data_IF_916820216020
#
_entry.id   IF_916820216020
#
_cell.length_a   1.000
_cell.length_b   1.000
_cell.length_c   1.000
_cell.angle_alpha   90.00
_cell.angle_beta   90.00
_cell.angle_gamma   90.00
#
_symmetry.space_group_name_H-M   'P 1'
#
loop_
_entity.id
_entity.type
_entity.pdbx_description
1 polymer ?
#
# COMPACT_ATOMS: atom_id res chain seq x y z
N UNK A 1 -4.76 -19.72 23.41
CA UNK A 1 -3.78 -20.63 22.15
C UNK A 1 -3.27 -19.43 21.51
N UNK A 2 -4.27 -17.83 21.19
CA UNK A 2 -3.42 -16.99 20.49
C UNK A 2 -2.31 -16.14 21.14
N UNK A 3 -3.14 -15.79 22.53
CA UNK A 3 -1.95 -14.95 23.49
C UNK A 3 -0.89 -15.70 23.73
N UNK A 4 -0.77 -16.67 23.97
CA UNK A 4 0.33 -17.30 23.95
C UNK A 4 1.25 -16.79 22.89
N UNK A 5 0.94 -17.45 21.11
CA UNK A 5 1.65 -17.25 20.52
C UNK A 5 1.88 -15.70 20.35
N UNK A 6 1.33 -15.17 20.94
CA UNK A 6 1.42 -13.53 20.64
C UNK A 6 3.07 -13.12 21.38
N UNK A 7 2.54 -13.69 22.92
CA UNK A 7 3.78 -13.35 23.70
C UNK A 7 5.25 -13.40 23.27
N UNK A 8 5.02 -15.05 22.45
CA UNK A 8 5.90 -15.72 22.07
C UNK A 8 6.58 -15.03 20.67
N UNK A 9 5.85 -14.79 20.16
CA UNK A 9 6.41 -13.86 18.92
C UNK A 9 6.79 -12.79 18.63
N UNK A 10 5.66 -11.75 18.84
CA UNK A 10 5.52 -10.22 18.89
C UNK A 10 7.20 -9.53 19.39
N UNK A 11 7.82 -10.07 20.77
CA UNK A 11 8.97 -9.29 21.26
C UNK A 11 10.25 -10.02 19.97
N UNK A 12 10.24 -10.92 19.23
CA UNK A 12 11.43 -11.44 18.03
C UNK A 12 11.16 -10.37 16.90
N UNK A 13 9.67 -10.10 16.70
CA UNK A 13 9.43 -10.41 15.64
C UNK A 13 9.73 -8.25 15.33
N UNK A 14 9.44 -7.40 16.71
CA UNK A 14 9.43 -6.21 17.03
C UNK A 14 11.14 -6.23 16.83
N UNK A 15 12.01 -7.06 16.94
CA UNK A 15 13.60 -6.83 17.23
C UNK A 15 13.90 -6.57 16.19
N UNK A 16 13.47 -7.54 15.10
CA UNK A 16 14.19 -7.99 13.78
C UNK A 16 13.41 -6.56 13.22
N UNK A 17 12.14 -6.21 13.20
CA UNK A 17 11.87 -5.26 12.88
C UNK A 17 12.30 -3.75 13.16
N UNK A 18 13.20 -3.39 14.31
CA UNK A 18 13.87 -2.59 14.73
C UNK A 18 15.24 -2.28 13.88
N UNK A 19 15.58 -3.77 13.70
CA UNK A 19 16.21 -3.28 12.70
C UNK A 19 16.78 -3.50 11.28
N UNK A 20 15.68 -4.05 10.46
CA UNK A 20 15.08 -4.18 8.75
C UNK A 20 14.45 -3.09 8.97
N UNK A 21 13.72 -2.31 9.61
CA UNK A 21 12.74 -1.10 8.97
C UNK A 21 13.54 0.23 9.14
N UNK A 22 14.19 0.49 10.47
CA UNK A 22 14.89 1.44 10.59
C UNK A 22 16.17 1.84 10.23
N UNK A 23 17.05 0.54 9.60
CA UNK A 23 18.30 0.69 9.17
C UNK A 23 18.35 0.67 7.38
N UNK A 24 17.49 -0.47 6.99
CA UNK A 24 17.86 -1.25 5.87
C UNK A 24 16.84 -0.62 4.99
N UNK A 25 15.36 -0.62 5.62
CA UNK A 25 14.39 -0.20 4.37
C UNK A 25 14.53 1.10 4.30
N UNK A 26 14.50 2.09 5.28
CA UNK A 26 14.28 3.06 4.96
C UNK A 26 15.62 3.79 4.46
N UNK A 27 16.99 3.20 3.96
CA UNK A 27 18.02 3.74 3.19
C UNK A 27 17.70 2.84 2.36
N UNK A 28 17.15 1.84 2.03
CA UNK A 28 17.32 0.82 0.55
C UNK A 28 16.02 1.88 -0.28
N UNK A 29 14.83 2.51 -0.01
CA UNK A 29 13.78 3.05 -0.41
C UNK A 29 14.09 4.65 -0.81
N UNK A 30 14.95 5.07 0.26
CA UNK A 30 15.63 6.56 -0.55
C UNK A 30 16.83 6.46 -1.45
N UNK A 31 17.91 5.13 -1.40
CA UNK A 31 18.71 5.04 -1.82
C UNK A 31 18.02 4.73 -3.76
N UNK A 32 17.22 3.95 -3.53
CA UNK A 32 16.80 3.06 -5.17
C UNK A 32 15.70 4.20 -5.39
N UNK A 33 15.01 4.97 -5.06
CA UNK A 33 13.96 6.02 -5.50
C UNK A 33 15.33 7.35 -5.41
N UNK A 34 16.03 7.52 -5.09
CA UNK A 34 17.08 8.53 -5.53
C UNK A 34 17.66 8.33 -6.81
N UNK A 35 18.32 7.24 -6.76
CA UNK A 35 18.79 7.15 -8.07
C UNK A 35 17.99 7.07 -9.40
N UNK A 36 17.31 6.30 -9.10
CA UNK A 36 16.02 6.31 -10.77
C UNK A 36 15.48 7.38 -10.61
N UNK A 37 15.22 8.39 -9.61
CA UNK A 37 15.09 9.47 -9.87
C UNK A 37 16.08 10.62 -10.99
N UNK A 38 17.44 10.36 -10.24
CA UNK A 38 18.98 10.92 -11.10
C UNK A 38 18.61 10.04 -12.62
N UNK A 39 18.68 8.58 -12.47
CA UNK A 39 19.00 7.76 -14.19
C UNK A 39 17.51 8.20 -14.89
N UNK A 40 16.35 8.63 -14.69
CA UNK A 40 15.83 8.50 -15.52
C UNK A 40 15.24 10.33 -15.55
N UNK A 41 16.43 10.88 -15.27
CA UNK A 41 16.28 12.98 -15.16
C UNK A 41 14.81 13.01 -14.62
N UNK A 42 14.81 12.50 -13.39
CA UNK A 42 13.45 12.95 -12.98
C UNK A 42 12.30 12.96 -13.63
N UNK A 43 11.74 11.75 -14.06
CA UNK A 43 10.75 11.17 -14.62
C UNK A 43 9.29 11.49 -13.61
N UNK A 44 9.35 11.54 -12.93
CA UNK A 44 8.33 11.93 -11.71
C UNK A 44 7.67 13.28 -11.83
N UNK A 45 8.82 14.19 -12.24
CA UNK A 45 8.49 15.53 -12.77
C UNK A 45 8.40 16.11 -13.82
N UNK A 46 9.11 15.56 -14.85
CA UNK A 46 8.88 15.66 -16.19
C UNK A 46 7.78 15.05 -17.04
N UNK A 47 7.11 14.21 -16.62
CA UNK A 47 6.37 13.04 -17.24
C UNK A 47 5.27 13.17 -16.23
N UNK A 48 5.18 13.80 -15.23
CA UNK A 48 3.91 13.89 -14.50
C UNK A 48 2.50 14.41 -15.26
N UNK A 49 2.54 15.61 -16.02
CA UNK A 49 1.40 15.86 -16.94
C UNK A 49 1.10 14.80 -17.92
N UNK A 50 1.80 14.00 -18.59
CA UNK A 50 1.74 12.87 -19.23
C UNK A 50 0.37 12.10 -18.46
N UNK A 51 1.49 11.69 -16.99
CA UNK A 51 0.58 10.73 -16.49
C UNK A 51 -0.64 10.81 -16.36
N UNK A 52 -0.94 12.57 -15.39
CA UNK A 52 -2.15 13.06 -15.35
C UNK A 52 -3.28 12.57 -16.80
N UNK A 53 -2.91 13.25 -17.79
CA UNK A 53 -3.50 12.95 -18.99
C UNK A 53 -3.63 11.74 -19.22
N UNK A 54 -2.94 10.50 -19.16
CA UNK A 54 -3.22 9.19 -19.36
C UNK A 54 -4.16 8.94 -18.81
N UNK A 55 -4.48 8.85 -17.24
CA UNK A 55 -5.08 8.59 -16.21
C UNK A 55 -6.69 9.39 -16.16
N UNK A 56 -6.45 10.35 -16.23
CA UNK A 56 -7.75 11.39 -16.70
C UNK A 56 -8.19 11.57 -18.13
N UNK A 57 -7.31 11.99 -18.71
CA UNK A 57 -7.61 12.45 -20.23
C UNK A 57 -8.55 11.36 -21.11
N UNK A 58 -8.55 10.20 -20.54
CA UNK A 58 -8.87 9.36 -21.43
C UNK A 58 -10.37 8.14 -20.40
N UNK A 59 -10.57 9.22 -19.24
CA UNK A 59 -11.78 8.17 -18.56
C UNK A 59 -12.89 7.95 -19.46
N UNK A 60 -13.00 6.70 -19.69
CA UNK A 60 -14.28 5.89 -20.64
C UNK A 60 -14.43 4.92 -19.34
N UNK A 61 -15.44 4.89 -18.25
CA UNK A 61 -16.44 4.18 -17.42
C UNK A 61 -16.39 3.35 -17.96
N UNK A 62 -16.37 2.68 -19.46
CA UNK A 62 -16.96 1.69 -20.24
C UNK A 62 -15.27 0.87 -20.78
N UNK A 63 -14.69 0.32 -20.12
CA UNK A 63 -13.76 -1.00 -20.18
C UNK A 63 -14.18 -1.21 -21.65
N UNK A 64 -12.82 -1.23 -22.66
CA UNK A 64 -12.92 -1.93 -24.17
C UNK A 64 -12.51 -3.15 -23.75
N UNK A 65 -13.42 -4.26 -24.09
CA UNK A 65 -12.96 -5.78 -23.76
C UNK A 65 -11.94 -6.20 -24.71
N UNK A 66 -10.68 -6.15 -24.13
CA UNK A 66 -9.62 -6.73 -25.10
C UNK A 66 -9.75 -8.26 -24.92
N UNK A 67 -9.01 -8.75 -26.00
CA UNK A 67 -8.81 -10.30 -25.60
C UNK A 67 -7.47 -11.05 -24.99
N UNK A 68 -7.11 -10.21 -24.39
CA UNK A 68 -6.23 -10.88 -23.33
C UNK A 68 -5.63 -9.93 -22.60
N UNK A 69 -5.48 -9.86 -21.30
CA UNK A 69 -5.04 -9.04 -20.46
C UNK A 69 -6.06 -8.07 -19.77
N UNK A 70 -5.46 -7.01 -19.22
CA UNK A 70 -6.42 -5.99 -18.91
C UNK A 70 -6.05 -4.27 -19.27
N UNK A 71 -6.78 -3.48 -19.75
CA UNK A 71 -6.94 -2.26 -19.78
C UNK A 71 -5.79 -1.76 -18.89
N UNK A 72 -5.01 -0.10 -19.31
CA UNK A 72 -4.62 0.28 -18.81
C UNK A 72 -5.16 0.93 -17.43
N UNK A 73 -6.10 1.29 -17.69
CA UNK A 73 -7.00 1.54 -16.32
C UNK A 73 -7.29 0.69 -15.34
N UNK A 74 -7.81 -0.62 -16.28
CA UNK A 74 -8.07 -1.74 -15.24
C UNK A 74 -6.82 -1.94 -14.53
N UNK A 75 -5.73 -2.29 -14.90
CA UNK A 75 -4.42 -2.97 -14.86
C UNK A 75 -4.10 -1.10 -13.18
N UNK A 76 -4.26 -0.48 -13.61
CA UNK A 76 -3.85 0.98 -12.71
C UNK A 76 -5.13 0.67 -11.17
N UNK A 77 -6.38 0.80 -11.36
CA UNK A 77 -7.42 -0.11 -10.70
C UNK A 77 -6.90 -0.71 -9.84
N UNK A 78 -6.57 -2.13 -10.51
CA UNK A 78 -6.25 -3.10 -9.01
C UNK A 78 -4.79 -2.85 -9.27
N UNK A 79 -4.05 -1.68 -9.07
CA UNK A 79 -2.94 -1.53 -8.31
C UNK A 79 -3.13 -0.16 -7.41
N UNK A 80 -4.03 0.54 -7.75
CA UNK A 80 -5.02 1.59 -6.69
C UNK A 80 -5.68 0.76 -5.57
N UNK A 81 -6.56 0.01 -6.36
CA UNK A 81 -6.85 -1.32 -5.32
C UNK A 81 -6.23 -1.55 -4.08
N UNK A 82 -4.72 -1.81 -4.55
CA UNK A 82 -3.97 -2.74 -3.42
C UNK A 82 -2.88 -1.25 -2.84
N UNK A 83 -2.70 -0.21 -3.33
CA UNK A 83 -2.03 0.96 -2.67
C UNK A 83 -3.09 1.20 -1.62
N UNK A 84 -4.51 1.78 -2.11
CA UNK A 84 -5.18 2.40 -0.69
C UNK A 84 -6.21 1.48 -0.46
N UNK A 85 -5.68 1.10 0.68
CA UNK A 85 -6.38 0.16 1.79
C UNK A 85 -6.07 1.34 3.02
N UNK A 86 -5.86 0.10 4.15
CA UNK A 86 -5.75 0.49 5.87
C UNK A 86 -4.34 1.05 6.39
N UNK A 87 -3.79 1.69 4.86
CA UNK A 87 -2.39 2.34 5.51
C UNK A 87 -2.46 3.65 4.83
N UNK A 88 -3.59 3.74 4.50
CA UNK A 88 -4.15 5.94 4.36
C UNK A 88 -4.43 6.27 5.35
N UNK A 89 -5.49 5.20 6.29
CA UNK A 89 -6.05 5.48 7.32
C UNK A 89 -6.08 5.15 8.28
N UNK A 90 -5.72 3.50 9.15
CA UNK A 90 -4.67 3.40 10.12
C UNK A 90 -3.83 3.48 10.06
N UNK A 91 -2.78 3.20 8.78
CA UNK A 91 -1.07 3.17 8.64
C UNK A 91 -0.98 4.13 8.80
N UNK A 92 -1.70 5.65 8.39
CA UNK A 92 -1.36 7.06 8.55
C UNK A 92 -1.59 7.95 10.22
N UNK A 93 -2.60 7.27 10.64
CA UNK A 93 -3.04 7.50 12.19
C UNK A 93 -1.79 6.80 12.85
N UNK A 94 -1.22 5.54 12.53
CA UNK A 94 0.04 5.05 13.38
C UNK A 94 0.97 5.61 13.71
N UNK A 95 1.58 6.23 12.32
CA UNK A 95 2.26 7.51 11.53
C UNK A 95 2.38 8.39 12.64
N UNK A 96 1.10 9.17 12.83
CA UNK A 96 0.82 10.31 13.45
C UNK A 96 0.95 10.11 14.56
N UNK A 97 0.37 8.93 15.34
CA UNK A 97 0.61 8.69 16.31
C UNK A 97 2.05 8.77 17.20
N UNK A 98 2.40 7.32 16.81
CA UNK A 98 3.94 7.35 17.40
C UNK A 98 5.05 8.47 16.46
N UNK A 99 5.19 8.59 15.29
CA UNK A 99 5.53 9.59 15.15
C UNK A 99 5.50 11.40 15.03
N UNK A 100 4.25 11.14 15.32
CA UNK A 100 4.00 12.78 15.33
C UNK A 100 3.31 13.33 14.29
N UNK A 101 2.59 15.16 13.91
CA UNK A 101 2.17 15.36 12.86
C UNK A 101 3.80 14.63 11.57
N UNK A 102 4.90 15.68 11.97
CA UNK A 102 6.34 15.57 11.10
C UNK A 102 6.26 14.14 10.05
N UNK A 103 5.81 13.13 10.97
CA UNK A 103 6.09 11.53 10.06
C UNK A 103 5.62 11.66 8.56
N UNK A 104 4.12 12.47 8.41
CA UNK A 104 3.45 12.57 7.01
C UNK A 104 4.50 13.47 6.11
N UNK A 105 5.18 14.10 6.45
CA UNK A 105 6.32 14.44 5.76
C UNK A 105 7.11 14.06 4.94
N UNK A 106 7.65 12.91 6.09
CA UNK A 106 8.63 11.32 5.44
C UNK A 106 7.86 10.69 4.64
N UNK A 107 6.54 10.75 4.82
CA UNK A 107 5.88 9.62 3.67
C UNK A 107 5.59 10.60 2.39
N UNK A 108 5.73 11.95 2.56
CA UNK A 108 5.34 12.69 0.94
C UNK A 108 7.26 12.55 0.56
N UNK A 109 7.93 12.35 1.34
CA UNK A 109 9.62 12.22 0.77
C UNK A 109 9.72 10.88 0.27
N UNK A 110 8.92 10.30 0.91
CA UNK A 110 9.39 8.48 -0.05
C UNK A 110 8.10 8.26 -0.58
N UNK A 111 7.38 9.32 -1.03
CA UNK A 111 6.47 8.76 -2.15
C UNK A 111 6.97 9.57 -3.50
N UNK A 112 7.54 10.51 -2.98
CA UNK A 112 7.69 11.73 -4.41
C UNK A 112 9.39 11.08 -5.17
N UNK A 113 10.35 10.11 -4.00
CA UNK A 113 11.14 9.57 -4.85
C UNK A 113 10.78 7.60 -5.28
N UNK A 114 9.61 7.17 -4.64
CA UNK A 114 8.57 6.10 -4.41
C UNK A 114 7.67 5.90 -6.09
N UNK A 115 7.52 7.66 -7.11
CA UNK A 115 7.21 7.78 -8.21
C UNK A 115 8.09 7.28 -9.00
N UNK A 116 9.29 7.39 -8.83
CA UNK A 116 10.50 7.19 -9.92
C UNK A 116 10.61 5.61 -9.67
N UNK A 117 10.42 5.02 -8.74
CA UNK A 117 10.63 3.79 -8.26
C UNK A 117 9.50 2.65 -9.14
N UNK A 118 8.60 2.74 -8.84
CA UNK A 118 7.54 2.41 -9.07
C UNK A 118 7.47 2.43 -11.05
N UNK A 119 7.95 3.58 -11.74
CA UNK A 119 7.91 3.72 -13.06
C UNK A 119 9.04 2.76 -13.29
N UNK A 120 9.80 2.53 -12.73
CA UNK A 120 10.88 1.23 -13.09
C UNK A 120 10.06 0.27 -12.86
N UNK A 121 9.78 -0.21 -11.69
CA UNK A 121 8.72 -1.39 -11.63
C UNK A 121 8.15 -1.74 -12.73
N UNK A 122 6.95 -0.93 -12.83
CA UNK A 122 6.25 -1.50 -13.91
C UNK A 122 6.74 -1.20 -15.64
N UNK A 123 7.81 -0.37 -15.48
CA UNK A 123 8.76 -0.75 -16.79
C UNK A 123 9.13 -1.88 -17.10
N UNK A 124 9.48 -2.22 -15.81
CA UNK A 124 10.36 -3.76 -15.80
C UNK A 124 9.14 -4.90 -16.05
N UNK A 125 8.23 -4.88 -14.98
CA UNK A 125 7.46 -5.95 -15.48
C UNK A 125 6.88 -5.62 -16.73
N UNK A 126 6.52 -4.77 -17.56
CA UNK A 126 6.21 -5.02 -18.77
C UNK A 126 7.23 -5.44 -19.93
N UNK A 127 8.30 -4.60 -19.53
CA UNK A 127 9.84 -5.73 -20.22
C UNK A 127 9.73 -7.21 -20.78
N UNK A 128 9.59 -7.97 -19.18
CA UNK A 128 9.99 -9.11 -18.63
C UNK A 128 8.91 -10.01 -18.95
N UNK A 129 7.94 -9.82 -18.93
CA UNK A 129 6.80 -10.77 -18.75
C UNK A 129 6.49 -11.40 -19.80
N UNK A 130 5.72 -12.69 -19.81
CA UNK A 130 5.86 -13.47 -20.83
C UNK A 130 4.40 -13.46 -21.24
N UNK A 131 4.22 -13.86 -22.33
CA UNK A 131 2.88 -14.00 -22.73
C UNK A 131 2.85 -15.63 -23.49
N UNK A 132 1.66 -16.60 -22.91
CA UNK A 132 1.61 -18.00 -23.37
C UNK A 132 0.82 -17.52 -24.84
N UNK A 133 0.97 -18.99 -25.16
CA UNK A 133 0.07 -19.21 -26.53
C UNK A 133 -1.54 -18.91 -26.20
N UNK A 134 -2.12 -19.15 -25.45
CA UNK A 134 -3.42 -18.66 -25.13
C UNK A 134 -3.68 -17.25 -24.76
N UNK A 135 -2.72 -16.72 -24.72
CA UNK A 135 -2.68 -15.03 -24.46
C UNK A 135 -2.81 -15.00 -22.91
N UNK A 136 -2.39 -16.04 -21.81
CA UNK A 136 -2.48 -15.68 -20.42
C UNK A 136 -0.83 -14.80 -20.39
N UNK A 137 -1.04 -13.65 -19.46
CA UNK A 137 0.62 -12.91 -19.37
C UNK A 137 0.71 -13.35 -18.11
N UNK A 138 1.52 -13.85 -17.99
CA UNK A 138 3.05 -13.69 -16.73
C UNK A 138 3.84 -12.76 -16.71
N UNK A 139 3.84 -12.23 -14.95
CA UNK A 139 4.42 -10.94 -15.03
C UNK A 139 5.08 -10.45 -13.57
N UNK A 140 5.70 -9.69 -13.11
CA UNK A 140 5.94 -9.46 -11.81
C UNK A 140 7.60 -9.73 -11.67
N UNK A 141 8.05 -9.16 -9.99
CA UNK A 141 9.20 -9.05 -10.07
C UNK A 141 10.04 -10.44 -10.00
N UNK A 142 9.56 -11.70 -10.18
CA UNK A 142 10.23 -12.84 -10.43
C UNK A 142 10.46 -12.89 -11.42
N UNK A 143 9.73 -12.57 -12.30
CA UNK A 143 10.42 -12.31 -14.25
C UNK A 143 11.76 -11.32 -14.30
N UNK A 144 11.75 -10.33 -13.91
CA UNK A 144 12.87 -9.20 -14.03
C UNK A 144 13.56 -9.70 -12.88
N UNK A 145 13.62 -10.03 -11.80
CA UNK A 145 14.72 -10.91 -11.22
C UNK A 145 15.68 -11.57 -11.62
N UNK A 146 14.91 -12.86 -12.47
CA UNK A 146 15.34 -13.58 -13.03
C UNK A 146 16.35 -13.06 -14.69
N UNK A 147 15.74 -12.06 -14.97
CA UNK A 147 16.58 -11.15 -15.89
C UNK A 147 17.55 -10.80 -15.75
N UNK A 148 17.78 -9.83 -14.57
CA UNK A 148 18.80 -9.52 -13.70
C UNK A 148 20.07 -10.07 -13.32
N UNK A 149 19.00 -11.18 -12.90
CA UNK A 149 20.39 -13.00 -12.41
C UNK A 149 20.27 -13.96 -13.01
N UNK A 150 20.74 -14.11 -13.61
CA UNK A 150 20.99 -15.72 -14.56
C UNK A 150 21.27 -16.63 -13.58
N UNK A 151 20.90 -17.55 -14.01
CA UNK A 151 21.50 -19.24 -13.18
C UNK A 151 20.79 -19.79 -11.92
N UNK A 152 21.70 -20.22 -10.94
CA UNK A 152 20.57 -20.54 -9.97
C UNK A 152 20.58 -19.61 -8.37
N UNK A 153 21.16 -18.53 -8.84
CA UNK A 153 21.72 -17.79 -8.01
C UNK A 153 19.77 -16.39 -8.19
N UNK A 154 19.82 -16.50 -9.59
CA UNK A 154 18.58 -15.98 -10.22
C UNK A 154 17.09 -16.22 -9.75
N UNK A 155 17.37 -17.78 -9.75
CA UNK A 155 16.33 -18.67 -9.39
C UNK A 155 15.89 -18.82 -7.86
N UNK A 156 17.02 -18.61 -6.71
CA UNK A 156 16.73 -18.48 -5.69
C UNK A 156 16.51 -17.10 -5.25
N UNK A 157 16.80 -15.96 -5.72
CA UNK A 157 16.81 -14.75 -5.43
C UNK A 157 15.09 -14.18 -5.46
N UNK A 158 14.93 -15.20 -6.72
CA UNK A 158 13.16 -15.12 -7.58
C UNK A 158 12.14 -15.67 -6.18
N UNK A 159 12.51 -17.22 -6.03
CA UNK A 159 12.05 -18.24 -5.57
C UNK A 159 11.79 -17.25 -3.97
N UNK A 160 12.79 -16.58 -3.83
CA UNK A 160 12.71 -16.03 -1.84
C UNK A 160 12.27 -14.83 -2.34
N UNK A 161 11.67 -14.51 -3.47
CA UNK A 161 10.88 -13.29 -3.40
C UNK A 161 9.18 -13.49 -3.21
N UNK A 162 9.24 -14.81 -4.49
CA UNK A 162 7.50 -14.90 -4.34
C UNK A 162 6.91 -15.59 -2.87
N UNK A 163 7.85 -16.40 -1.99
CA UNK A 163 7.58 -17.00 -0.53
C UNK A 163 7.30 -15.77 -0.12
N UNK A 164 8.53 -14.75 -0.16
CA UNK A 164 7.90 -13.37 0.95
C UNK A 164 6.68 -12.48 0.57
N UNK A 165 6.47 -12.28 -0.73
CA UNK A 165 5.29 -11.79 -1.24
C UNK A 165 4.06 -12.46 -0.96
N UNK A 166 3.84 -13.85 -0.82
CA UNK A 166 2.84 -14.79 -0.69
C UNK A 166 2.71 -14.55 1.13
N UNK A 167 4.10 -14.32 1.95
CA UNK A 167 3.33 -14.54 3.23
C UNK A 167 3.04 -12.75 3.57
N UNK A 168 3.73 -11.63 3.15
CA UNK A 168 4.01 -10.72 3.19
C UNK A 168 2.37 -9.63 3.17
N UNK A 169 1.35 -10.50 2.09
CA UNK A 169 0.06 -9.68 1.09
C UNK A 169 -0.46 -10.34 1.20
N UNK A 170 -0.14 -11.88 0.65
CA UNK A 170 -0.86 -13.34 0.39
C UNK A 170 -1.69 -13.63 2.14
N UNK A 171 -0.90 -13.34 2.89
CA UNK A 171 -1.89 -13.91 4.19
C UNK A 171 -1.24 -12.79 5.54
N UNK A 172 -0.33 -12.16 5.68
CA UNK A 172 -0.33 -11.32 6.99
C UNK A 172 -1.24 -9.76 6.41
N UNK A 173 -0.85 -9.59 5.81
CA UNK A 173 -1.17 -8.07 4.77
C UNK A 173 -2.66 -8.23 4.97
N UNK A 174 -3.14 -9.34 4.02
CA UNK A 174 -4.53 -9.34 4.36
C UNK A 174 -5.15 -9.73 5.80
N UNK A 175 -4.32 -10.51 6.88
CA UNK A 175 -5.05 -10.16 8.07
C UNK A 175 -4.83 -8.44 8.76
N UNK A 176 -3.95 -7.54 8.15
CA UNK A 176 -4.30 -6.05 8.56
C UNK A 176 -5.21 -5.91 8.22
N UNK A 177 -5.54 -5.82 6.57
CA UNK A 177 -6.64 -5.42 6.03
C UNK A 177 -8.43 -5.59 7.30
N UNK A 178 -8.45 -7.11 7.34
CA UNK A 178 -9.58 -8.09 7.90
C UNK A 178 -9.51 -7.37 9.32
N UNK A 179 -8.46 -7.48 9.97
CA UNK A 179 -8.18 -6.60 11.18
C UNK A 179 -9.07 -5.34 11.37
N UNK A 180 -8.34 -4.23 10.66
CA UNK A 180 -8.80 -2.91 10.75
C UNK A 180 -10.03 -2.96 10.07
N UNK A 181 -10.89 -3.80 9.41
CA UNK A 181 -11.89 -3.86 9.12
C UNK A 181 -13.13 -4.43 10.12
N UNK A 182 -12.45 -5.39 11.09
CA UNK A 182 -13.35 -5.92 11.87
C UNK A 182 -13.53 -4.79 13.24
N UNK A 183 -12.40 -3.86 13.33
CA UNK A 183 -11.75 -3.28 14.91
C UNK A 183 -13.10 -1.76 14.45
N UNK A 184 -12.76 -1.65 13.14
CA UNK A 184 -13.98 -0.11 13.20
C UNK A 184 -15.30 -0.85 13.18
N UNK A 185 -15.61 -1.83 11.89
CA UNK A 185 -17.20 -2.18 12.42
C UNK A 185 -18.10 -2.62 13.82
N UNK A 186 -17.25 -3.09 14.96
CA UNK A 186 -17.33 -3.34 15.85
C UNK A 186 -17.42 -1.90 16.87
N UNK A 187 -15.92 -0.64 16.27
CA UNK A 187 -17.21 0.73 17.05
C UNK A 187 -17.85 1.17 16.38
N UNK A 188 -18.10 0.98 15.05
CA UNK A 188 -19.03 1.99 14.61
C UNK A 188 -20.50 0.98 14.91
N UNK A 189 -20.54 -0.24 14.62
CA UNK A 189 -21.97 -0.86 14.68
C UNK A 189 -22.00 -1.73 15.93
N UNK A 190 -21.29 -2.07 16.59
CA UNK A 190 -21.23 -2.82 17.64
C UNK A 190 -21.03 -4.67 17.60
N UNK A 191 -20.90 -4.65 16.13
CA UNK A 191 -20.61 -5.61 15.47
C UNK A 191 -19.55 -6.54 15.89
N UNK A 192 -19.26 -7.69 16.74
CA UNK A 192 -18.05 -8.44 17.06
C UNK A 192 -17.26 -8.74 16.05
N UNK A 193 -16.04 -9.10 15.96
CA UNK A 193 -15.06 -9.16 15.22
C UNK A 193 -15.07 -10.34 14.27
N UNK A 194 -15.50 -11.12 14.51
CA UNK A 194 -15.36 -12.41 14.34
C UNK A 194 -17.14 -12.99 13.39
N UNK A 195 -17.99 -12.20 13.92
CA UNK A 195 -19.12 -12.37 12.83
C UNK A 195 -18.69 -11.32 10.92
N UNK A 196 -18.33 -9.84 11.49
CA UNK A 196 -16.74 -9.40 10.59
C UNK A 196 -16.18 -10.41 9.70
N UNK A 197 -15.66 -11.38 10.21
CA UNK A 197 -14.51 -12.06 9.76
C UNK A 197 -15.30 -13.23 8.84
N UNK A 198 -16.56 -13.55 9.44
CA UNK A 198 -17.14 -14.61 8.57
C UNK A 198 -17.57 -14.20 7.41
N UNK A 199 -18.37 -12.71 7.17
CA UNK A 199 -19.21 -12.31 6.30
C UNK A 199 -17.67 -11.65 4.89
N UNK A 200 -16.49 -11.20 5.47
CA UNK A 200 -15.66 -11.12 4.92
C UNK A 200 -14.48 -12.10 4.17
N UNK A 201 -14.59 -13.66 5.02
CA UNK A 201 -14.66 -15.02 3.95
C UNK A 201 -15.28 -14.99 3.12
N UNK A 202 -16.96 -15.18 3.23
CA UNK A 202 -17.74 -15.38 2.35
C UNK A 202 -17.58 -14.67 1.24
N UNK A 203 -17.40 -13.21 1.30
CA UNK A 203 -17.38 -12.22 0.31
C UNK A 203 -15.89 -12.30 -0.96
N UNK A 204 -15.05 -12.74 -0.18
CA UNK A 204 -13.56 -12.93 -0.52
C UNK A 204 -13.56 -14.29 -1.33
N UNK A 205 -14.33 -15.63 -0.89
CA UNK A 205 -14.35 -16.69 -1.28
C UNK A 205 -15.31 -16.56 -2.61
N UNK A 206 -16.24 -16.06 -2.36
CA UNK A 206 -16.73 -16.00 -3.60
C UNK A 206 -16.51 -15.42 -5.30
N UNK A 207 -15.83 -14.14 -4.58
CA UNK A 207 -14.81 -13.28 -5.45
C UNK A 207 -13.76 -14.09 -5.88
N UNK A 208 -12.73 -14.70 -4.95
CA UNK A 208 -11.80 -15.41 -5.40
C UNK A 208 -12.35 -16.45 -6.38
N UNK A 209 -12.91 -17.40 -6.16
CA UNK A 209 -13.35 -18.67 -7.27
C UNK A 209 -14.07 -17.72 -8.68
N UNK A 210 -14.04 -16.67 -9.02
CA UNK A 210 -14.19 -16.15 -10.35
C UNK A 210 -12.68 -15.63 -11.22
N UNK A 211 -11.62 -16.10 -10.70
CA UNK A 211 -10.28 -15.41 -11.47
C UNK A 211 -10.20 -14.58 -11.00
N UNK A 212 -9.17 -13.77 -12.29
CA UNK A 212 -8.44 -12.77 -12.04
C UNK A 212 -9.21 -11.66 -12.79
N UNK A 213 -9.97 -12.03 -13.92
CA UNK A 213 -10.97 -11.29 -14.62
C UNK A 213 -11.94 -10.83 -13.96
N UNK A 214 -12.39 -11.73 -12.98
CA UNK A 214 -13.61 -10.85 -11.79
C UNK A 214 -12.94 -10.11 -11.46
N UNK A 215 -11.78 -10.51 -10.43
CA UNK A 215 -11.40 -9.50 -9.35
C UNK A 215 -10.85 -7.98 -9.97
N UNK A 216 -10.17 -8.10 -10.96
CA UNK A 216 -9.95 -6.77 -12.06
C UNK A 216 -11.10 -6.28 -12.11
N UNK A 217 -12.61 -6.52 -12.45
CA UNK A 217 -13.65 -5.74 -12.80
C UNK A 217 -14.31 -4.96 -11.67
N UNK A 218 -14.16 -6.10 -10.64
CA UNK A 218 -14.94 -5.70 -9.24
C UNK A 218 -13.74 -4.50 -8.28
N UNK A 219 -12.61 -4.59 -8.56
CA UNK A 219 -11.66 -3.63 -8.16
C UNK A 219 -11.67 -2.09 -9.43
N UNK A 220 -11.78 -2.11 -10.31
CA UNK A 220 -12.44 -0.92 -11.44
C UNK A 220 -13.72 -0.61 -10.89
N UNK A 221 -14.71 -0.90 -10.50
CA UNK A 221 -15.77 -0.04 -10.08
C UNK A 221 -15.46 -0.19 -8.56
N UNK A 222 -14.92 -0.47 -7.20
CA UNK A 222 -14.67 -0.43 -6.37
C UNK A 222 -13.51 1.10 -5.73
N UNK A 223 -12.76 1.24 -6.87
CA UNK A 223 -11.60 2.20 -6.51
C UNK A 223 -12.44 3.37 -6.84
N UNK A 224 -13.17 3.79 -8.08
CA UNK A 224 -13.55 4.96 -8.17
C UNK A 224 -14.89 5.50 -6.66
N UNK A 225 -15.52 4.91 -6.55
CA UNK A 225 -16.20 4.66 -5.77
C UNK A 225 -15.98 5.05 -3.83
N UNK A 226 -15.13 4.05 -4.08
CA UNK A 226 -14.22 4.24 -2.78
C UNK A 226 -13.83 5.70 -2.42
N UNK A 227 -12.84 6.14 -3.24
CA UNK A 227 -12.18 7.12 -3.90
C UNK A 227 -13.34 8.66 -2.97
N UNK A 228 -14.37 8.60 -4.11
CA UNK A 228 -15.51 9.63 -4.66
C UNK A 228 -16.24 10.06 -2.58
N UNK A 229 -16.35 8.62 -2.16
CA UNK A 229 -17.20 8.83 -1.18
C UNK A 229 -15.76 9.70 0.08
N UNK A 230 -14.94 8.86 0.10
CA UNK A 230 -13.49 9.43 1.02
C UNK A 230 -13.46 10.49 0.76
N UNK A 231 -12.85 11.41 -0.64
CA UNK A 231 -12.61 12.67 -0.50
C UNK A 231 -13.70 14.01 -0.52
N UNK A 232 -15.04 13.22 -0.62
CA UNK A 232 -16.35 14.25 -0.16
C UNK A 232 -16.10 14.38 1.12
N UNK A 233 -16.45 13.29 1.96
CA UNK A 233 -16.00 13.62 3.49
C UNK A 233 -15.04 14.50 4.30
N UNK A 234 -13.68 13.99 3.51
CA UNK A 234 -12.56 14.07 4.32
C UNK A 234 -12.65 16.24 3.45
N UNK A 235 -12.87 16.31 2.12
CA UNK A 235 -13.10 17.98 2.12
C UNK A 235 -14.47 18.76 2.79
N UNK A 236 -15.11 18.10 2.99
CA UNK A 236 -16.41 18.41 4.30
C UNK A 236 -15.64 19.04 5.33
N UNK A 237 -14.74 17.68 6.23
CA UNK A 237 -14.57 18.41 7.33
C UNK A 237 -13.10 19.61 7.17
N UNK A 238 -12.54 19.41 5.73
CA UNK A 238 -11.30 20.31 5.71
C UNK A 238 -11.82 21.51 5.43
N UNK A 239 -13.05 21.75 4.74
CA UNK A 239 -13.89 23.26 4.69
C UNK A 239 -14.46 23.46 6.18
N UNK A 240 -14.80 22.78 7.17
CA UNK A 240 -15.47 23.13 8.48
C UNK A 240 -13.83 23.78 9.26
N UNK A 241 -13.23 23.26 8.65
CA UNK A 241 -11.67 23.06 9.42
C UNK A 241 -10.90 24.23 8.88
N UNK A 242 -11.37 24.34 7.91
CA UNK A 242 -10.47 25.05 6.78
C UNK A 242 -9.03 26.55 7.86
N UNK A 243 -9.80 27.54 9.02
CA UNK A 243 -9.04 27.91 10.08
C UNK A 243 -7.81 27.62 10.69
N UNK A 244 -8.07 25.85 10.50
CA UNK A 244 -6.51 25.07 11.47
C UNK A 244 -5.81 24.44 10.32
N UNK A 245 -6.00 25.10 8.60
CA UNK A 245 -4.95 23.78 7.43
C UNK A 245 -3.74 24.65 7.58
N UNK A 246 -3.56 25.97 7.72
CA UNK A 246 -2.15 26.59 7.84
C UNK A 246 -1.24 26.12 8.81
N UNK A 247 -1.96 25.95 10.10
CA UNK A 247 -1.37 25.72 11.19
C UNK A 247 -1.33 24.18 11.44
N UNK A 248 -1.97 23.40 10.62
CA UNK A 248 -1.60 21.82 10.41
C UNK A 248 -0.44 21.41 9.32
N UNK A 249 -0.19 22.11 7.94
CA UNK A 249 0.93 21.96 7.33
C UNK A 249 1.98 23.17 8.25
N UNK A 250 2.13 23.61 8.98
CA UNK A 250 2.96 24.22 9.93
C UNK A 250 3.78 23.40 10.54
N UNK A 251 2.82 22.48 11.17
CA UNK A 251 2.89 21.11 12.42
C UNK A 251 3.02 20.35 11.79
N UNK A 252 2.93 20.07 10.23
CA UNK A 252 4.02 19.27 9.77
C UNK A 252 5.58 19.13 9.17
N UNK A 253 5.46 20.28 8.59
CA UNK A 253 6.83 20.53 8.37
C UNK A 253 7.73 20.83 9.69
N UNK A 254 7.25 21.57 10.47
CA UNK A 254 7.82 22.20 12.12
C UNK A 254 8.33 20.50 12.59
N UNK A 255 7.58 19.74 12.81
CA UNK A 255 7.37 18.33 13.31
C UNK A 255 8.34 17.09 12.88
N UNK A 256 8.57 17.69 11.74
CA UNK A 256 9.67 16.75 10.47
C UNK A 256 10.99 16.65 10.89
N UNK A 257 11.40 18.14 11.32
CA UNK A 257 12.57 18.35 11.25
C UNK A 257 12.76 19.09 13.07
N UNK A 258 11.63 19.07 13.72
CA UNK A 258 11.56 19.09 15.62
C UNK A 258 10.83 18.97 16.02
N UNK A 259 10.69 17.49 16.00
CA UNK A 259 9.68 16.22 16.43
C UNK A 259 10.01 16.86 18.26
N UNK A 260 8.42 16.98 18.68
CA UNK A 260 8.51 16.89 20.02
C UNK A 260 8.52 15.69 20.86
N UNK A 261 9.78 15.22 21.54
CA UNK A 261 10.04 14.72 22.34
C UNK A 261 8.79 13.68 22.79
N UNK A 262 8.14 12.31 22.70
CA UNK A 262 7.40 11.76 23.09
C UNK A 262 8.19 10.90 24.20
N UNK A 263 7.49 10.80 24.97
CA UNK A 263 8.00 9.85 26.10
C UNK A 263 9.38 9.89 26.33
N UNK A 264 9.71 10.77 26.44
CA UNK A 264 10.80 11.46 26.87
C UNK A 264 12.24 10.97 26.62
N UNK A 265 12.20 10.69 24.83
CA UNK A 265 13.08 10.60 24.59
C UNK A 265 13.80 11.89 24.08
N UNK A 266 15.27 11.51 23.42
CA UNK A 266 15.98 12.94 23.26
C UNK A 266 15.50 13.48 21.45
N UNK A 267 15.87 14.31 21.46
CA UNK A 267 15.64 14.97 19.72
C UNK A 267 15.90 13.78 18.63
N UNK A 268 17.49 13.31 18.87
CA UNK A 268 17.62 12.32 17.67
C UNK A 268 16.55 11.03 17.63
N UNK A 269 16.43 11.06 19.33
CA UNK A 269 15.32 9.53 18.65
C UNK A 269 14.03 9.91 18.04
N UNK A 270 13.55 11.09 18.61
CA UNK A 270 12.20 11.66 18.22
C UNK A 270 12.25 11.80 16.69
N UNK A 271 13.59 12.28 16.04
CA UNK A 271 13.40 12.38 14.76
C UNK A 271 13.74 11.24 13.31
N UNK A 272 14.00 10.39 14.27
CA UNK A 272 14.54 8.99 13.82
C UNK A 272 13.37 8.18 13.98
N UNK A 273 11.95 8.11 14.92
CA UNK A 273 10.99 7.68 14.78
C UNK A 273 9.96 8.32 14.35
N UNK A 274 10.29 9.43 13.58
CA UNK A 274 9.54 10.55 12.83
C UNK A 274 9.86 9.89 11.28
N UNK A 275 11.08 9.40 10.90
CA UNK A 275 11.37 9.17 9.54
C UNK A 275 10.94 7.98 9.83
N UNK A 276 11.34 6.98 10.51
CA UNK A 276 11.17 5.62 10.36
C UNK A 276 9.31 4.97 10.00
N UNK A 277 8.64 5.73 10.42
CA UNK A 277 7.46 5.66 10.76
C UNK A 277 6.80 5.97 9.57
N UNK A 278 7.10 7.65 8.80
CA UNK A 278 7.43 7.23 7.98
C UNK A 278 7.55 6.78 6.28
N UNK A 279 8.59 6.09 6.59
CA UNK A 279 8.80 5.66 5.41
C UNK A 279 8.49 4.08 5.53
N UNK A 280 8.12 3.45 6.76
CA UNK A 280 7.54 2.33 6.70
C UNK A 280 5.65 2.50 6.55
N UNK A 281 5.08 3.13 6.77
CA UNK A 281 3.42 3.58 6.67
C UNK A 281 3.74 4.24 5.20
N UNK A 282 4.01 4.78 4.91
CA UNK A 282 4.42 5.36 3.55
C UNK A 282 4.84 4.02 2.23
N UNK A 283 5.47 3.13 2.19
CA UNK A 283 5.89 1.98 1.71
C UNK A 283 4.78 1.25 1.64
N UNK A 284 4.21 1.16 3.10
CA UNK A 284 2.89 0.11 3.15
C UNK A 284 1.56 0.74 2.63
N UNK A 285 1.27 1.84 2.33
CA UNK A 285 0.33 2.56 1.81
C UNK A 285 0.92 2.46 -0.05
N UNK A 286 2.20 3.42 -0.48
CA UNK A 286 1.84 3.38 -1.95
C UNK A 286 2.45 2.38 -2.72
N UNK A 287 3.59 1.07 -1.96
CA UNK A 287 3.82 -0.03 -2.21
C UNK A 287 4.83 0.26 -3.57
N UNK A 288 5.52 1.57 -3.30
CA UNK A 288 6.60 1.79 -4.49
C UNK A 288 7.88 1.37 -3.87
N UNK A 289 8.17 0.20 -4.50
CA UNK A 289 9.74 -0.35 -4.17
C UNK A 289 9.53 -1.67 -3.23
N UNK A 290 8.41 -2.16 -3.25
CA UNK A 290 7.74 -3.47 -2.41
C UNK A 290 7.85 -4.71 -3.39
N UNK A 291 7.40 -4.35 -4.97
CA UNK A 291 7.15 -4.97 -6.02
C UNK A 291 6.03 -5.80 -6.19
N UNK A 292 5.29 -5.25 -5.20
CA UNK A 292 3.91 -5.81 -5.28
C UNK A 292 3.13 -5.80 -6.52
N UNK A 293 2.39 -4.14 -6.91
CA UNK A 293 1.77 -3.65 -7.89
C UNK A 293 2.32 -3.82 -9.07
N UNK A 294 4.13 -4.12 -9.21
CA UNK A 294 4.52 -4.80 -11.00
C UNK A 294 3.29 -5.89 -11.38
N UNK A 295 2.71 -6.80 -10.24
CA UNK A 295 1.84 -7.96 -11.18
C UNK A 295 1.03 -7.11 -11.68
N UNK A 296 0.01 -6.25 -11.20
CA UNK A 296 -1.18 -5.63 -11.58
C UNK A 296 -0.60 -5.18 -13.26
N UNK A 297 0.75 -4.14 -13.39
CA UNK A 297 1.06 -3.36 -14.37
C UNK A 297 1.27 -4.32 -15.41
N UNK A 298 2.15 -5.22 -15.30
CA UNK A 298 2.56 -6.17 -16.29
C UNK A 298 1.10 -6.66 -16.99
N UNK A 299 0.07 -6.60 -16.84
CA UNK A 299 -0.96 -7.17 -17.25
C UNK A 299 -1.41 -6.10 -18.02
N UNK A 300 -1.18 -4.60 -18.08
CA UNK A 300 -1.49 -3.92 -19.13
C UNK A 300 -1.51 -4.48 -20.49
N UNK A 301 -2.42 -3.98 -21.43
CA UNK A 301 -2.39 -3.66 -22.28
C UNK A 301 -1.91 -2.53 -22.58
N UNK A 302 -0.66 -1.81 -23.71
CA UNK A 302 -0.40 -0.88 -23.63
C UNK A 302 0.71 -0.86 -25.01
N UNK A 303 1.19 -0.04 -25.62
CA UNK A 303 1.55 0.49 -26.69
C UNK A 303 3.19 0.51 -26.22
N UNK A 304 3.86 0.98 -25.07
CA UNK A 304 5.21 0.49 -24.58
C UNK A 304 5.06 0.64 -22.94
N UNK A 305 5.81 0.22 -22.69
CA UNK A 305 6.43 0.04 -21.27
C UNK A 305 6.71 1.02 -20.39
N UNK A 306 7.07 2.57 -21.26
CA UNK A 306 7.08 3.61 -20.80
C UNK A 306 5.66 4.59 -19.90
N UNK A 307 4.37 4.05 -21.21
CA UNK A 307 3.33 4.48 -20.72
C UNK A 307 2.55 3.99 -19.58
N UNK A 308 2.60 2.49 -19.38
CA UNK A 308 2.31 2.17 -17.83
C UNK A 308 3.57 2.37 -16.95
N UNK A 309 4.43 2.47 -16.99
CA UNK A 309 5.79 3.10 -16.03
C UNK A 309 5.20 4.83 -15.72
N UNK A 310 4.31 5.89 -16.56
CA UNK A 310 3.59 7.06 -16.31
C UNK A 310 2.39 6.82 -15.37
N UNK A 311 1.90 6.30 -16.09
CA UNK A 311 0.73 5.70 -15.11
C UNK A 311 0.79 5.30 -13.93
N UNK A 312 2.34 4.32 -13.67
CA UNK A 312 1.94 3.70 -12.59
C UNK A 312 2.73 4.61 -11.57
N UNK A 313 3.17 5.57 -11.88
CA UNK A 313 3.57 7.08 -10.70
C UNK A 313 2.22 7.92 -10.24
N UNK A 314 1.42 8.29 -11.27
CA UNK A 314 0.06 8.75 -10.83
C UNK A 314 -0.30 8.02 -10.04
N UNK A 315 -0.58 6.51 -9.38
CA UNK A 315 -1.13 5.70 -8.53
C UNK A 315 -0.60 6.00 -7.17
N UNK A 316 0.58 5.93 -6.91
CA UNK A 316 1.62 6.87 -6.06
C UNK A 316 1.10 7.92 -5.30
N UNK A 317 0.98 9.23 -6.70
CA UNK A 317 0.59 9.85 -6.39
C UNK A 317 -0.94 10.08 -5.87
N UNK A 318 -1.88 9.90 -5.91
CA UNK A 318 -3.04 9.95 -5.69
C UNK A 318 -3.04 8.89 -4.60
N UNK A 319 -2.93 7.75 -4.05
CA UNK A 319 -2.31 7.23 -2.66
C UNK A 319 -1.61 8.33 -1.98
N UNK A 320 -0.49 8.62 -1.76
CA UNK A 320 -0.26 9.25 -0.87
C UNK A 320 -0.23 10.85 -1.05
N UNK A 321 0.03 11.69 -1.88
CA UNK A 321 -0.16 13.05 -2.02
C UNK A 321 -1.69 13.48 -1.67
N UNK A 322 -2.92 12.50 -2.44
CA UNK A 322 -4.23 12.57 -2.05
C UNK A 322 -4.81 12.30 -1.55
N UNK A 323 -4.96 11.04 -1.07
CA UNK A 323 -5.58 10.03 -0.37
C UNK A 323 -5.22 10.21 1.36
N UNK A 324 -4.04 9.76 1.26
CA UNK A 324 -3.46 9.65 2.71
C UNK A 324 -2.69 11.24 3.13
N UNK A 325 -3.10 12.23 2.38
CA UNK A 325 -2.74 13.60 2.69
C UNK A 325 -4.51 14.08 3.73
N UNK A 326 -4.77 14.00 2.63
CA UNK A 326 -6.53 14.15 3.16
C UNK A 326 -6.64 13.65 4.71
N UNK A 327 -6.70 12.42 4.47
CA UNK A 327 -6.59 11.55 5.93
C UNK A 327 -6.06 12.43 7.23
N UNK A 328 -4.73 12.45 7.10
CA UNK A 328 -3.63 13.34 8.06
C UNK A 328 -4.14 14.62 7.97
N UNK A 329 -4.63 15.60 7.08
CA UNK A 329 -5.03 16.93 7.44
C UNK A 329 -6.39 16.69 8.35
N UNK A 330 -7.17 15.42 7.87
CA UNK A 330 -8.55 15.47 8.91
C UNK A 330 -8.01 15.43 10.25
N UNK A 331 -6.97 14.22 10.32
CA UNK A 331 -6.43 14.30 11.61
C UNK A 331 -5.86 15.16 12.37
N UNK A 332 -5.00 16.07 12.24
CA UNK A 332 -4.01 17.11 12.59
C UNK A 332 -5.01 17.98 12.51
N UNK A 333 -5.91 18.65 12.24
CA UNK A 333 -6.97 19.45 11.95
C UNK A 333 -7.60 19.49 13.07
N UNK A 334 -8.15 18.61 13.35
CA UNK A 334 -9.38 17.93 14.26
C UNK A 334 -8.59 18.19 15.93
N UNK A 335 -7.79 16.86 15.86
CA UNK A 335 -7.12 16.67 17.48
C UNK A 335 -6.11 16.82 17.90
N UNK A 336 -5.06 17.75 16.84
CA UNK A 336 -3.73 18.29 17.53
C UNK A 336 -3.89 19.75 17.52
N UNK A 337 -5.39 20.22 17.67
CA UNK A 337 -5.43 21.86 17.45
C UNK A 337 -6.06 21.99 19.15
N UNK A 338 -5.97 23.81 19.65
CA UNK A 338 -6.23 23.41 21.19
C UNK A 338 -7.66 23.01 21.43
N UNK A 339 -8.56 23.27 21.01
CA UNK A 339 -9.49 22.64 21.12
C UNK A 339 -9.57 20.91 21.08
N UNK A 340 -8.67 19.99 20.11
CA UNK A 340 -8.63 18.85 19.99
C UNK A 340 -7.85 18.05 21.52
N UNK A 341 -7.96 16.98 21.60
CA UNK A 341 -7.40 15.74 22.43
C UNK A 341 -6.44 15.41 22.50
N UNK A 342 -5.42 15.99 20.98
CA UNK A 342 -3.96 16.10 21.17
C UNK A 342 -3.38 17.30 20.96
N UNK A 343 -3.86 18.13 21.48
CA UNK A 343 -3.43 19.60 21.48
C UNK A 343 -2.01 19.52 22.08
N UNK A 344 -1.50 19.22 23.34
CA UNK A 344 -0.52 19.15 24.08
C UNK A 344 0.15 18.02 23.57
N UNK A 345 0.44 17.12 22.53
CA UNK A 345 1.17 15.82 21.52
C UNK A 345 0.07 14.78 21.77
N UNK A 346 1.20 13.59 21.66
CA UNK A 346 0.40 12.18 22.44
C UNK A 346 1.44 11.75 23.42
N UNK A 347 0.59 11.98 24.94
CA UNK A 347 1.35 11.33 25.94
C UNK A 347 1.35 10.24 26.32
N UNK A 348 0.93 8.81 25.40
CA UNK A 348 0.57 7.87 26.01
C UNK A 348 -0.39 7.38 27.26
N UNK A 349 -0.91 8.18 27.86
CA UNK A 349 -2.46 8.42 28.53
C UNK A 349 -3.37 8.36 27.63
N UNK A 350 -3.29 8.71 26.46
CA UNK A 350 -4.52 8.99 25.60
C UNK A 350 -4.92 7.55 24.51
N UNK A 351 -3.96 6.67 25.20
CA UNK A 351 -3.94 5.19 24.21
C UNK A 351 -5.06 4.26 24.72
N UNK A 352 -5.36 4.98 25.63
CA UNK A 352 -6.47 3.63 26.17
C UNK A 352 -8.28 3.78 25.18
N UNK A 353 -8.07 5.46 24.65
CA UNK A 353 -9.23 5.54 24.16
C UNK A 353 -9.06 6.06 22.60
N UNK A 354 -8.07 6.08 22.20
CA UNK A 354 -7.25 6.34 20.73
C UNK A 354 -6.36 5.97 20.33
N UNK A 355 -6.60 4.60 19.64
CA UNK A 355 -5.74 3.65 18.95
C UNK A 355 -5.51 3.81 17.36
N UNK A 356 -4.78 3.31 17.16
CA UNK A 356 -4.49 3.36 15.42
C UNK A 356 -5.63 3.19 14.51
N UNK A 357 -6.64 2.42 15.42
CA UNK A 357 -7.87 1.87 14.02
C UNK A 357 -8.92 3.13 14.01
N UNK A 358 -8.98 3.33 15.29
CA UNK A 358 -9.94 4.22 15.67
C UNK A 358 -9.93 6.17 16.01
N UNK A 359 -9.17 6.49 15.44
CA UNK A 359 -8.00 7.65 15.27
C UNK A 359 -8.55 8.49 14.49
N UNK A 360 -8.64 8.30 13.17
CA UNK A 360 -9.48 8.80 11.97
C UNK A 360 -11.26 8.66 12.23
N UNK A 361 -11.59 7.50 13.13
CA UNK A 361 -13.36 8.01 13.22
C UNK A 361 -13.25 8.82 14.22
N UNK A 362 -12.75 9.17 15.35
CA UNK A 362 -12.53 10.04 15.99
C UNK A 362 -12.50 11.63 15.43
N UNK A 363 -11.50 11.76 14.58
CA UNK A 363 -11.17 12.95 13.92
C UNK A 363 -12.19 13.16 13.20
N UNK A 364 -13.10 12.21 12.07
CA UNK A 364 -14.27 12.60 11.75
C UNK A 364 -15.67 13.34 12.22
N UNK A 365 -15.52 12.06 13.56
CA UNK A 365 -16.69 12.02 14.45
C UNK A 365 -16.69 13.83 14.94
N UNK A 366 -15.66 14.30 15.23
CA UNK A 366 -15.79 15.83 16.12
C UNK A 366 -16.28 16.98 14.56
N UNK A 367 -16.13 16.67 13.39
CA UNK A 367 -17.43 17.38 12.57
C UNK A 367 -18.83 16.64 12.28
N UNK A 368 -18.93 15.50 11.91
CA UNK A 368 -20.01 14.67 11.92
C UNK A 368 -20.77 14.39 12.96
N UNK A 369 -19.74 14.51 14.37
CA UNK A 369 -21.23 13.48 15.53
C UNK A 369 -19.98 12.35 15.46
N UNK A 370 -20.15 11.34 16.97
CA UNK A 370 -19.28 10.51 16.96
C UNK A 370 -19.86 9.28 16.42
N UNK A 371 -21.06 9.46 16.03
CA UNK A 371 -21.68 7.52 15.32
C UNK A 371 -21.60 8.29 14.06
N UNK A 372 -22.08 8.98 13.49
CA UNK A 372 -21.96 9.00 12.26
C UNK A 372 -20.56 9.33 11.25
N UNK A 373 -19.40 9.77 12.28
CA UNK A 373 -17.95 9.86 11.88
C UNK A 373 -17.47 8.14 11.92
N UNK A 374 -17.98 7.37 13.04
CA UNK A 374 -17.18 6.41 13.23
C UNK A 374 -17.86 5.82 11.95
N UNK A 375 -19.21 4.92 11.45
CA UNK A 375 -19.81 4.76 10.80
C UNK A 375 -18.94 5.20 9.45
N UNK A 376 -18.82 6.75 8.75
CA UNK A 376 -18.26 7.05 7.76
C UNK A 376 -16.91 6.53 7.41
N UNK A 377 -16.17 6.13 8.70
CA UNK A 377 -14.78 5.55 8.31
C UNK A 377 -14.65 4.22 8.26
N UNK A 378 -15.64 3.32 8.66
CA UNK A 378 -15.64 2.24 8.53
C UNK A 378 -16.21 2.21 7.51
N UNK A 379 -17.26 2.28 6.64
CA UNK A 379 -17.19 2.34 5.49
C UNK A 379 -16.50 1.91 4.30
N UNK A 380 -15.55 3.56 4.54
CA UNK A 380 -14.35 3.86 3.80
C UNK A 380 -13.33 3.01 3.79
N UNK A 381 -13.23 2.54 5.44
CA UNK A 381 -12.12 1.21 5.33
C UNK A 381 -12.57 -0.14 4.62
N UNK A 382 -13.83 -0.30 4.81
CA UNK A 382 -14.30 -1.67 4.06
C UNK A 382 -13.79 -1.65 3.04
N UNK A 383 -14.42 -0.72 2.10
CA UNK A 383 -14.11 -0.99 0.69
C UNK A 383 -12.74 -0.31 0.29
N UNK A 384 -12.06 0.27 1.13
CA UNK A 384 -10.33 0.49 1.19
C UNK A 384 -9.65 -0.98 0.86
N UNK A 385 -10.03 -1.38 2.63
CA UNK A 385 -9.42 -2.74 2.73
C UNK A 385 -9.75 -4.08 2.34
N UNK A 386 -10.90 -3.85 1.88
CA UNK A 386 -11.54 -5.03 0.99
C UNK A 386 -11.37 -4.89 -0.26
N UNK A 387 -10.48 -4.08 -0.90
CA UNK A 387 -10.18 -3.97 -2.58
C UNK A 387 -8.66 -4.02 -2.46
N UNK A 388 -8.22 -3.63 -1.64
CA UNK A 388 -6.55 -4.29 -1.03
C UNK A 388 -6.27 -6.04 -1.25
N UNK A 389 -7.40 -6.54 -0.30
CA UNK A 389 -7.49 -8.02 -0.41
C UNK A 389 -7.53 -8.48 -1.29
N UNK A 390 -8.58 -8.21 -2.05
CA UNK A 390 -8.63 -8.33 -3.73
C UNK A 390 -7.47 -8.80 -4.68
N UNK A 391 -6.75 -7.52 -4.27
CA UNK A 391 -5.81 -7.24 -5.55
C UNK A 391 -4.12 -8.08 -4.74
N UNK A 392 -3.82 -8.49 -3.64
CA UNK A 392 -3.32 -8.64 -2.46
C UNK A 392 -3.22 -10.72 -2.74
N UNK A 393 -4.28 -10.63 -2.58
CA UNK A 393 -4.74 -12.54 -2.83
C UNK A 393 -4.42 -12.30 -4.40
N UNK A 394 -4.33 -11.51 -5.58
CA UNK A 394 -4.29 -12.06 -7.05
C UNK A 394 -3.01 -11.91 -7.26
N UNK A 395 -1.61 -10.99 -6.24
CA UNK A 395 -0.18 -10.82 -6.21
C UNK A 395 0.07 -12.38 -5.85
N UNK A 396 -0.47 -12.68 -4.39
CA UNK A 396 -0.04 -13.63 -4.18
C UNK A 396 -0.32 -14.87 -4.96
N UNK A 397 -1.60 -15.33 -5.77
CA UNK A 397 -1.36 -16.26 -6.64
C UNK A 397 -0.54 -16.41 -7.86
N UNK A 398 -0.48 -15.10 -8.69
CA UNK A 398 0.71 -15.70 -9.69
C UNK A 398 1.91 -15.93 -8.66
N UNK A 399 2.76 -15.26 -7.74
CA UNK A 399 3.41 -15.78 -6.96
C UNK A 399 3.94 -17.61 -6.94
N UNK A 400 2.50 -18.01 -6.25
CA UNK A 400 2.04 -19.44 -6.01
C UNK A 400 2.33 -20.16 -7.48
N UNK A 401 1.78 -19.84 -8.69
CA UNK A 401 2.04 -20.39 -10.02
C UNK A 401 3.48 -20.30 -10.44
N UNK A 402 4.10 -19.53 -10.17
CA UNK A 402 5.59 -19.81 -10.43
C UNK A 402 6.39 -20.65 -9.77
N UNK A 403 6.01 -20.98 -8.29
CA UNK A 403 6.81 -21.49 -7.40
C UNK A 403 6.39 -23.36 -7.60
N UNK A 404 4.93 -23.61 -8.15
CA UNK A 404 4.67 -24.58 -8.29
C UNK A 404 4.37 -25.19 -9.72
N UNK A 405 4.79 -23.85 -10.52
CA UNK A 405 4.48 -24.67 -12.05
C UNK A 405 2.80 -24.22 -12.47
N UNK A 406 2.96 -24.10 -13.81
CA UNK A 406 1.83 -23.54 -14.31
C UNK A 406 0.79 -25.12 -14.31
N UNK A 407 1.03 -26.27 -14.90
CA UNK A 407 0.79 -26.98 -14.76
C UNK A 407 -0.33 -27.91 -13.49
N UNK A 408 0.32 -27.19 -12.29
CA UNK A 408 -0.54 -27.21 -11.04
C UNK A 408 -1.32 -26.06 -10.60
N UNK A 409 -1.37 -25.01 -11.37
CA UNK A 409 -1.69 -24.02 -10.72
C UNK A 409 -3.29 -24.03 -10.59
N UNK A 410 -4.21 -24.58 -10.88
CA UNK A 410 -5.36 -25.15 -10.39
C UNK A 410 -5.43 -25.71 -9.06
N UNK A 411 -4.77 -26.20 -8.92
CA UNK A 411 -4.60 -26.89 -7.06
C UNK A 411 -3.78 -26.25 -6.59
N UNK A 412 -2.70 -25.68 -6.81
CA UNK A 412 -1.69 -24.67 -5.98
C UNK A 412 -2.96 -23.75 -5.39
N UNK A 413 -3.46 -23.02 -6.49
CA UNK A 413 -3.95 -21.44 -6.17
C UNK A 413 -5.29 -21.95 -5.37
N UNK A 414 -6.10 -22.60 -5.78
CA UNK A 414 -6.89 -23.20 -4.30
C UNK A 414 -6.66 -24.04 -3.09
N UNK A 415 -5.41 -24.47 -2.82
CA UNK A 415 -5.20 -24.44 -1.46
C UNK A 415 -4.47 -22.86 -1.27
N UNK A 416 -3.98 -22.16 -1.97
CA UNK A 416 -3.37 -20.78 -1.31
C UNK A 416 -4.61 -20.27 -1.12
N UNK A 417 -5.72 -20.30 -2.08
CA UNK A 417 -6.94 -19.16 -1.36
C UNK A 417 -7.44 -20.14 -0.08
N UNK A 418 -7.28 -21.48 -0.23
CA UNK A 418 -8.13 -21.72 1.12
C UNK A 418 -7.72 -21.26 2.36
N UNK A 419 -6.15 -21.31 2.86
CA UNK A 419 -5.47 -20.72 3.42
C UNK A 419 -5.68 -19.17 3.47
N UNK A 420 -5.52 -18.27 2.63
CA UNK A 420 -5.48 -17.21 2.40
C UNK A 420 -6.62 -16.85 3.55
N UNK A 421 -8.12 -17.34 2.78
CA UNK A 421 -9.34 -17.32 3.88
C UNK A 421 -9.31 -17.73 5.39
N UNK A 422 -8.55 -18.47 5.78
CA UNK A 422 -8.36 -18.75 7.48
C UNK A 422 -7.20 -17.32 7.76
N UNK A 423 -6.30 -17.13 6.98
CA UNK A 423 -5.90 -16.16 7.67
C UNK A 423 -6.33 -14.45 7.68
N UNK A 424 -7.63 -13.89 6.60
CA UNK A 424 -8.24 -13.14 6.76
C UNK A 424 -9.40 -13.63 8.20
N UNK A 425 -9.68 -14.56 8.49
CA UNK A 425 -10.62 -14.96 9.45
C UNK A 425 -9.88 -14.45 10.91
N UNK A 426 -8.82 -15.09 10.82
CA UNK A 426 -7.79 -15.11 11.82
C UNK A 426 -6.98 -13.58 12.69
N UNK A 427 -7.01 -12.74 10.94
CA UNK A 427 -7.19 -11.61 11.35
C UNK A 427 -7.80 -10.74 12.14
N UNK A 428 -9.13 -10.95 11.85
CA UNK A 428 -10.29 -10.16 12.88
C UNK A 428 -9.71 -10.75 14.34
N UNK A 429 -9.25 -12.01 14.81
CA UNK A 429 -9.08 -12.06 15.78
C UNK A 429 -8.17 -12.47 16.90
N UNK A 430 -7.02 -11.42 16.29
CA UNK A 430 -5.60 -11.24 16.57
C UNK A 430 -5.38 -9.65 16.71
N UNK A 431 -4.54 -9.51 17.81
CA UNK A 431 -3.81 -8.37 18.15
C UNK A 431 -3.49 -7.49 16.56
N UNK A 432 -3.75 -6.03 16.94
CA UNK A 432 -3.32 -4.85 15.99
C UNK A 432 -2.17 -5.11 16.15
N UNK A 433 -1.27 -5.11 16.85
CA UNK A 433 0.27 -4.64 16.87
C UNK A 433 1.00 -6.22 16.26
N UNK A 434 0.42 -7.03 16.69
CA UNK A 434 1.04 -8.19 16.22
C UNK A 434 0.90 -8.25 14.91
N UNK A 435 -0.05 -8.08 14.29
CA UNK A 435 -0.57 -8.15 12.85
C UNK A 435 0.31 -7.50 11.95
N UNK A 436 0.73 -6.18 12.44
CA UNK A 436 1.17 -5.36 11.85
C UNK A 436 3.10 -5.09 11.50
N UNK A 437 3.36 -5.90 12.98
CA UNK A 437 4.28 -6.18 13.08
C UNK A 437 5.10 -7.42 11.81
N UNK A 438 3.81 -8.56 11.96
CA UNK A 438 4.41 -9.42 11.18
C UNK A 438 4.47 -8.93 9.61
N UNK A 439 3.49 -8.31 9.30
CA UNK A 439 3.51 -7.90 7.85
C UNK A 439 4.33 -6.97 7.55
N UNK A 440 4.85 -6.02 8.52
CA UNK A 440 6.19 -5.06 7.85
C UNK A 440 7.55 -6.06 8.13
N UNK A 441 7.57 -7.28 8.61
CA UNK A 441 8.75 -8.10 8.59
C UNK A 441 8.76 -8.31 7.47
N UNK A 442 8.03 -9.35 6.70
CA UNK A 442 8.01 -10.06 5.30
C UNK A 442 7.94 -9.07 4.35
N UNK A 443 7.36 -7.22 4.54
CA UNK A 443 7.13 -6.08 3.69
C UNK A 443 8.81 -6.38 3.58
N UNK A 444 9.44 -6.17 4.63
CA UNK A 444 10.95 -5.79 4.66
C UNK A 444 11.75 -6.64 3.73
N UNK A 445 11.35 -8.25 4.32
CA UNK A 445 11.99 -8.94 3.24
C UNK A 445 11.76 -9.31 1.84
N UNK A 446 10.40 -8.77 1.36
CA UNK A 446 10.25 -9.09 0.05
C UNK A 446 11.00 -7.42 -0.74
N UNK A 447 10.90 -6.52 -0.41
CA UNK A 447 12.08 -5.28 -0.64
C UNK A 447 13.40 -5.71 -1.23
N UNK A 448 13.89 -6.75 -0.37
CA UNK A 448 15.35 -6.86 -0.64
C UNK A 448 15.68 -7.17 -2.08
N UNK A 449 15.36 -8.53 -2.71
CA UNK A 449 14.96 -8.96 -3.80
C UNK A 449 14.62 -8.29 -4.89
N UNK A 450 14.00 -7.44 -4.81
CA UNK A 450 13.33 -6.22 -5.80
C UNK A 450 14.53 -5.05 -6.14
N UNK A 451 14.91 -4.74 -4.46
CA UNK A 451 15.62 -3.72 -4.83
C UNK A 451 16.77 -4.03 -5.50
N UNK A 452 17.46 -5.44 -5.54
CA UNK A 452 18.86 -5.93 -6.09
C UNK A 452 18.64 -5.87 -7.72
N UNK A 453 17.41 -5.94 -8.06
CA UNK A 453 16.89 -6.32 -9.82
C UNK A 453 16.80 -4.82 -9.64
N UNK A 454 16.22 -4.34 -9.10
CA UNK A 454 16.29 -2.78 -9.63
C UNK A 454 17.44 -1.87 -9.68
N UNK A 455 18.31 -2.17 -9.10
CA UNK A 455 19.82 -1.79 -9.20
C UNK A 455 20.42 -2.38 -10.77
N UNK A 456 20.36 -3.87 -10.75
CA UNK A 456 20.72 -4.26 -12.17
C UNK A 456 20.46 -3.57 -12.99
N UNK A 457 19.29 -3.47 -13.41
CA UNK A 457 18.12 -3.39 -14.49
C UNK A 457 18.30 -1.66 -14.77
N UNK A 458 18.98 -1.00 -13.83
CA UNK A 458 18.54 0.74 -14.36
C UNK A 458 19.04 0.97 -15.81
N UNK A 459 19.68 0.63 -16.46
CA UNK A 459 20.81 0.64 -17.80
C UNK A 459 18.98 0.93 -18.68
N UNK A 460 18.31 -0.49 -18.60
CA UNK A 460 16.92 -0.94 -19.40
C UNK A 460 15.75 0.29 -19.49
N UNK A 461 15.81 0.54 -17.74
CA UNK A 461 14.30 1.28 -17.11
C UNK A 461 15.17 2.93 -18.02
N UNK A 462 16.77 3.23 -17.81
CA UNK A 462 17.08 5.03 -17.90
C UNK A 462 16.66 4.99 -19.58
N UNK A 463 16.84 3.87 -20.45
CA UNK A 463 16.84 3.57 -22.20
C UNK A 463 15.44 3.92 -22.17
N UNK A 464 14.34 3.53 -21.62
CA UNK A 464 13.11 3.30 -22.10
C UNK A 464 12.89 4.76 -21.58
N UNK A 465 12.90 5.37 -20.67
CA UNK A 465 12.39 7.12 -20.38
C UNK A 465 13.55 7.85 -21.14
N UNK A 466 14.60 7.86 -21.62
CA UNK A 466 15.22 8.30 -22.87
C UNK A 466 14.35 8.21 -24.30
N UNK A 467 13.89 6.82 -24.37
CA UNK A 467 13.39 6.94 -26.03
C UNK A 467 12.35 6.75 -26.10
N UNK A 468 11.84 8.03 -25.14
CA UNK A 468 10.02 8.24 -25.43
C UNK A 468 9.70 7.91 -27.06
N UNK A 469 10.04 7.87 -27.58
CA UNK A 469 9.84 7.69 -29.30
C UNK A 469 9.60 6.81 -30.06
N UNK A 470 11.38 6.09 -29.89
CA UNK A 470 11.44 4.65 -30.57
C UNK A 470 10.72 3.27 -30.23
N UNK A 471 9.64 3.25 -28.81
CA UNK A 471 8.75 2.69 -28.80
C UNK A 471 7.69 2.75 -29.55
N UNK A 472 7.64 3.55 -30.55
CA UNK A 472 6.22 3.57 -31.58
C UNK A 472 6.39 2.87 -32.79
N UNK A 473 7.30 2.05 -33.21
CA UNK A 473 7.82 1.34 -33.95
C UNK A 473 7.75 0.07 -33.84
#
# INVERSE_FOLDING_TARGET
MFTAIENALYPVVCDLNTYLSNYVLVFLLIAVGLWYSIRTRFVQVRCFGDGMRRVFGNLTLRGEKHASGMSSFQALATAIAAQVGTGNIVGASGAILTGGPGAIFWMWVIAFFGMATIYAEATLALTTRQIDKDGTIHGGPVYYITTAFKGSFGKFLAGFFAVAIILALGFMGCMVQSNSIGSTFETAFGVPAWAVGIALVILCGVIFLGGVRRLAAVAEKIVPVMAAIFLAGALVVLVVRIRYIPATFGMIFRYAFQPQAILGGGFGYALKTALSQGAKRGLFSNEAGMGSTPHAHAQANVRSPHEQGVVAMIGVFMDTFVVLTLNALVIISTLYTPDGPLANGYTGSVTEILGKSNLAQTAFGTVFGSRFGAIFVAVCLFFFAFSTVLSWNLFGKINVIYLFGRENAKRSTAVYTVIALVFIFAGTMMSNDLVWELTDLFNNLMVLPNALALFALTGTVAAIARNKTKAQL
#
